data_IF_453699531019
#
_entry.id   IF_453699531019
#
_cell.length_a   1.000
_cell.length_b   1.000
_cell.length_c   1.000
_cell.angle_alpha   90.00
_cell.angle_beta   90.00
_cell.angle_gamma   90.00
#
_symmetry.space_group_name_H-M   'P 1'
#
loop_
_entity.id
_entity.type
_entity.pdbx_description
1 polymer ?
#
# COMPACT_ATOMS: atom_id res chain seq x y z
N UNK A 1 -2.04 -15.37 0.93
CA UNK A 1 -1.41 -15.62 0.13
C UNK A 1 -1.08 -14.27 -1.09
N UNK A 2 -2.01 -13.30 -0.81
CA UNK A 2 -1.45 -11.83 -1.49
C UNK A 2 -0.33 -11.19 -0.78
N UNK A 3 0.05 -11.30 0.23
CA UNK A 3 1.19 -10.76 0.60
C UNK A 3 2.25 -11.39 0.31
N UNK A 4 2.51 -12.69 -0.10
CA UNK A 4 3.70 -13.51 -0.13
C UNK A 4 3.88 -12.99 -1.70
N UNK A 5 3.00 -13.01 -2.68
CA UNK A 5 3.31 -12.03 -4.03
C UNK A 5 3.74 -11.11 -4.05
N UNK A 6 3.68 -10.12 -2.70
CA UNK A 6 4.14 -8.71 -2.52
C UNK A 6 5.87 -8.94 -2.83
N UNK A 7 6.08 -9.94 -1.60
CA UNK A 7 7.24 -10.16 -1.28
C UNK A 7 8.44 -9.76 -2.58
N UNK A 8 8.26 -10.64 -3.83
CA UNK A 8 9.00 -10.19 -4.90
C UNK A 8 9.05 -8.86 -5.10
N UNK A 9 8.25 -8.09 -5.37
CA UNK A 9 8.34 -6.58 -5.64
C UNK A 9 9.32 -5.77 -4.61
N UNK A 10 9.10 -6.14 -3.25
CA UNK A 10 9.72 -5.63 -1.95
C UNK A 10 11.00 -6.20 -2.13
N UNK A 11 11.89 -7.45 -2.58
CA UNK A 11 13.25 -7.68 -2.93
C UNK A 11 13.70 -7.05 -3.95
N UNK A 12 12.68 -6.95 -4.80
CA UNK A 12 13.44 -6.04 -5.79
C UNK A 12 13.94 -4.31 -5.37
N UNK A 13 12.46 -3.86 -4.89
CA UNK A 13 13.01 -2.17 -4.24
C UNK A 13 14.29 -2.63 -3.23
N UNK A 14 14.15 -3.66 -2.57
CA UNK A 14 15.23 -3.76 -1.28
C UNK A 14 16.96 -3.81 -2.17
N UNK A 15 16.92 -3.98 -3.60
CA UNK A 15 18.01 -3.97 -4.56
C UNK A 15 18.35 -3.11 -5.04
N UNK A 16 17.68 -1.52 -4.70
CA UNK A 16 17.58 -0.50 -5.68
C UNK A 16 16.64 -0.31 -6.61
N UNK A 17 15.95 -1.33 -6.56
CA UNK A 17 14.19 -1.09 -7.54
C UNK A 17 14.57 -1.81 -8.77
N UNK A 18 13.26 -1.23 -9.55
CA UNK A 18 13.32 -1.49 -11.48
C UNK A 18 14.53 -0.90 -12.36
N UNK A 19 14.76 0.08 -11.44
CA UNK A 19 15.98 1.13 -12.40
C UNK A 19 17.13 0.70 -11.91
N UNK A 20 17.79 0.09 -10.90
CA UNK A 20 18.93 -0.31 -10.93
C UNK A 20 19.27 -2.19 -11.11
N UNK A 21 18.02 -2.67 -11.62
CA UNK A 21 18.09 -3.82 -12.11
C UNK A 21 18.04 -3.71 -13.58
N UNK A 22 18.12 -2.65 -14.52
CA UNK A 22 17.71 -2.41 -15.63
C UNK A 22 19.71 -1.82 -16.23
N UNK A 23 19.93 -1.11 -15.18
CA UNK A 23 21.21 -0.40 -15.35
C UNK A 23 22.73 -1.34 -14.90
N UNK A 24 22.22 -2.74 -14.38
CA UNK A 24 23.41 -3.77 -13.87
C UNK A 24 23.74 -3.69 -12.50
N UNK A 25 23.19 -2.30 -11.95
CA UNK A 25 23.73 -1.87 -10.80
C UNK A 25 22.85 -2.56 -8.70
N UNK A 26 22.24 -3.71 -9.67
CA UNK A 26 21.19 -4.21 -8.42
C UNK A 26 22.11 -4.91 -7.11
N UNK A 27 21.32 -4.40 -6.51
CA UNK A 27 22.26 -4.85 -5.04
C UNK A 27 23.74 -4.63 -5.21
N UNK A 28 23.89 -3.21 -5.11
CA UNK A 28 25.04 -2.17 -4.85
C UNK A 28 24.90 -2.08 -3.15
N UNK A 29 25.98 -2.29 -2.67
CA UNK A 29 26.67 -2.28 -1.41
C UNK A 29 25.20 -1.01 -0.74
N UNK A 30 25.98 0.16 -1.68
CA UNK A 30 24.79 1.38 -1.09
C UNK A 30 23.24 0.89 -0.75
N UNK A 31 22.06 0.16 -1.60
CA UNK A 31 20.86 -0.01 -1.59
C UNK A 31 20.41 -0.82 -0.84
N UNK A 32 21.85 -2.30 -0.45
CA UNK A 32 21.12 -2.67 0.42
C UNK A 32 21.51 -2.44 1.47
N UNK A 33 22.28 -1.37 2.08
CA UNK A 33 22.95 -1.37 3.48
C UNK A 33 21.74 -0.25 4.16
N UNK A 34 21.11 0.49 3.25
CA UNK A 34 19.74 1.61 3.36
C UNK A 34 18.71 0.67 4.00
N UNK A 35 18.69 -0.41 3.04
CA UNK A 35 17.35 -1.42 3.01
C UNK A 35 17.39 -2.07 4.26
N UNK A 36 18.79 -2.84 4.68
CA UNK A 36 18.97 -3.33 6.09
C UNK A 36 18.85 -2.24 6.84
N UNK A 37 19.19 -1.46 7.34
CA UNK A 37 19.31 -0.71 8.35
C UNK A 37 17.71 -0.30 8.71
N UNK A 38 16.75 0.40 7.15
CA UNK A 38 15.73 0.43 7.36
C UNK A 38 14.97 -0.92 8.44
N UNK A 39 15.04 -2.07 7.99
CA UNK A 39 14.76 -3.17 8.28
C UNK A 39 15.39 -4.18 9.59
N UNK A 40 16.58 -3.67 10.24
CA UNK A 40 16.76 -3.83 11.70
C UNK A 40 16.22 -2.76 12.71
N UNK A 41 15.98 -0.70 12.04
CA UNK A 41 15.21 -0.25 12.76
C UNK A 41 13.66 -0.76 12.81
N UNK A 42 13.43 -0.98 11.39
CA UNK A 42 11.31 -1.93 11.85
C UNK A 42 11.51 -3.06 13.02
N UNK A 43 12.45 -3.87 12.96
CA UNK A 43 12.60 -5.06 14.02
C UNK A 43 12.95 -4.68 15.23
N UNK A 44 13.82 -3.81 15.39
CA UNK A 44 14.27 -3.30 16.55
C UNK A 44 13.16 -2.39 17.58
N UNK A 45 12.08 -1.52 16.81
CA UNK A 45 10.92 -1.41 17.44
C UNK A 45 10.11 -2.05 17.63
N UNK A 46 9.99 -3.39 16.81
CA UNK A 46 8.57 -3.87 16.52
C UNK A 46 8.58 -5.38 18.22
N UNK A 47 10.00 -5.02 18.23
CA UNK A 47 10.68 -5.90 19.34
C UNK A 47 10.08 -4.85 20.48
N UNK A 48 10.02 -3.74 20.84
CA UNK A 48 9.49 -2.80 21.66
C UNK A 48 8.75 -3.30 22.26
N UNK A 49 8.60 -3.47 24.44
CA UNK A 49 7.18 -3.94 24.68
C UNK A 49 6.03 -2.78 24.87
N UNK A 50 6.41 -1.48 24.15
CA UNK A 50 5.49 -0.19 24.37
C UNK A 50 4.44 -0.39 23.08
N UNK A 51 2.99 -1.11 22.94
CA UNK A 51 1.95 -0.79 21.63
C UNK A 51 2.08 0.50 20.40
N UNK A 52 2.47 1.47 21.46
CA UNK A 52 2.28 2.49 20.41
C UNK A 52 4.04 2.34 19.77
N UNK A 53 4.96 2.25 19.77
CA UNK A 53 6.38 2.07 19.61
C UNK A 53 5.95 1.06 18.41
N UNK A 54 5.42 -0.33 18.40
CA UNK A 54 5.30 -1.08 17.39
C UNK A 54 4.31 -0.97 16.47
N UNK A 55 2.84 0.26 16.53
CA UNK A 55 2.53 0.39 15.75
C UNK A 55 2.97 1.52 14.14
N UNK A 56 4.02 2.32 14.55
CA UNK A 56 4.37 3.25 14.50
C UNK A 56 6.21 2.99 13.87
N UNK A 57 6.38 1.50 14.34
CA UNK A 57 8.13 1.36 13.90
C UNK A 57 8.59 1.56 12.70
N UNK A 58 7.46 0.78 11.45
CA UNK A 58 7.24 0.94 10.27
C UNK A 58 7.71 2.19 9.86
N UNK A 59 6.71 3.23 10.05
CA UNK A 59 6.49 4.87 9.66
C UNK A 59 8.27 5.24 10.33
N UNK A 60 8.33 4.96 11.90
CA UNK A 60 9.58 5.68 12.09
C UNK A 60 10.85 5.15 11.12
N UNK A 61 11.07 3.60 10.55
CA UNK A 61 12.13 3.20 9.75
C UNK A 61 11.99 3.98 8.73
N UNK A 62 11.02 4.01 7.92
CA UNK A 62 10.90 4.83 6.61
C UNK A 62 11.29 6.10 6.96
N UNK A 63 11.39 7.07 7.42
CA UNK A 63 11.93 8.39 8.09
C UNK A 63 13.25 8.13 8.66
N UNK A 64 14.02 7.26 8.98
CA UNK A 64 15.23 7.21 9.08
C UNK A 64 15.83 6.41 7.92
N UNK A 65 15.41 5.96 7.09
CA UNK A 65 15.78 5.06 5.96
C UNK A 65 15.75 6.27 5.09
N UNK A 66 15.14 7.02 4.55
CA UNK A 66 14.98 8.42 3.88
C UNK A 66 16.02 9.48 4.32
N UNK A 67 16.48 9.66 5.63
CA UNK A 67 17.46 10.54 6.38
C UNK A 67 18.91 9.89 6.06
N UNK A 68 18.76 8.45 5.81
CA UNK A 68 20.35 7.97 5.63
C UNK A 68 20.52 8.16 3.98
N UNK A 69 19.41 7.89 3.25
CA UNK A 69 19.34 8.37 2.27
C UNK A 69 19.56 9.68 1.55
N UNK A 70 19.05 10.79 2.24
CA UNK A 70 19.72 12.04 1.75
C UNK A 70 21.33 12.16 1.96
N UNK A 71 21.70 11.49 3.33
CA UNK A 71 23.04 11.83 3.66
C UNK A 71 23.96 11.04 2.93
N UNK A 72 23.69 10.43 2.19
CA UNK A 72 24.34 9.16 0.83
C UNK A 72 24.58 9.93 -0.62
N UNK A 73 23.34 11.27 -0.50
CA UNK A 73 23.38 11.64 -1.57
C UNK A 73 22.66 11.27 -2.53
N UNK A 74 21.74 10.13 -2.40
CA UNK A 74 21.36 9.76 -3.43
C UNK A 74 19.97 9.59 -3.62
N UNK A 75 19.30 11.28 -3.57
CA UNK A 75 18.21 11.89 -3.36
C UNK A 75 18.34 12.67 -4.40
N UNK A 76 17.41 12.81 -6.02
CA UNK A 76 17.58 13.38 -6.91
C UNK A 76 16.32 14.59 -6.75
N UNK A 77 16.61 15.87 -6.16
CA UNK A 77 14.99 16.82 -6.29
C UNK A 77 14.71 17.44 -7.41
N UNK A 78 15.61 17.32 -8.24
CA UNK A 78 15.25 18.06 -9.84
C UNK A 78 13.57 17.90 -10.16
N UNK A 79 13.06 16.53 -10.12
CA UNK A 79 12.13 16.25 -10.45
C UNK A 79 11.09 17.21 -9.60
N UNK A 80 11.07 17.79 -8.55
CA UNK A 80 10.04 18.39 -7.85
C UNK A 80 10.25 19.81 -7.74
N UNK A 81 11.30 20.32 -8.71
CA UNK A 81 11.41 21.51 -9.25
C UNK A 81 10.40 22.41 -9.84
N UNK A 82 10.19 21.63 -10.57
CA UNK A 82 9.26 22.22 -11.55
C UNK A 82 7.39 21.76 -11.74
N UNK A 83 7.04 21.13 -10.15
CA UNK A 83 6.09 20.73 -10.15
C UNK A 83 5.00 22.03 -9.41
N UNK A 84 3.78 22.45 -9.71
CA UNK A 84 3.02 23.30 -9.19
C UNK A 84 2.28 23.18 -7.53
N UNK A 85 2.75 23.93 -6.65
CA UNK A 85 2.57 23.87 -5.39
C UNK A 85 0.83 23.38 -4.71
N UNK A 86 0.06 23.21 -5.95
CA UNK A 86 -1.30 22.94 -5.67
C UNK A 86 -1.72 22.36 -6.99
N UNK A 87 -1.91 20.98 -7.10
CA UNK A 87 -2.45 20.35 -8.25
C UNK A 87 -3.77 19.88 -8.10
N UNK A 88 -4.71 20.66 -8.82
CA UNK A 88 -6.05 20.48 -8.52
C UNK A 88 -5.78 18.81 -9.47
N UNK A 89 -6.77 18.01 -8.96
CA UNK A 89 -7.33 16.54 -9.04
C UNK A 89 -8.18 16.62 -10.67
N UNK A 90 -7.36 16.51 -12.02
CA UNK A 90 -8.12 16.50 -12.84
C UNK A 90 -9.06 15.25 -13.30
N UNK A 91 -10.19 15.56 -13.12
CA UNK A 91 -11.05 14.41 -13.49
C UNK A 91 -11.16 14.03 -14.95
N UNK A 92 -10.83 12.99 -15.25
CA UNK A 92 -10.58 12.16 -16.64
C UNK A 92 -9.10 12.42 -17.39
N UNK A 93 -7.73 12.72 -16.60
CA UNK A 93 -6.74 13.30 -17.52
C UNK A 93 -6.29 12.11 -18.54
N UNK A 94 -6.74 10.65 -18.56
CA UNK A 94 -6.30 10.02 -19.30
C UNK A 94 -7.30 9.07 -20.44
N UNK A 95 -8.82 10.11 -20.24
CA UNK A 95 -9.95 9.68 -21.63
C UNK A 95 -10.69 8.83 -21.11
N UNK A 96 -11.52 8.25 -21.48
CA UNK A 96 -12.37 7.30 -21.04
C UNK A 96 -12.59 6.07 -22.37
N UNK A 97 -11.73 5.16 -22.48
CA UNK A 97 -11.57 3.74 -23.45
C UNK A 97 -12.01 2.90 -22.41
N UNK A 98 -13.11 2.21 -23.23
CA UNK A 98 -13.92 0.65 -22.17
C UNK A 98 -13.33 -0.53 -22.87
N UNK A 99 -12.31 -1.20 -22.31
CA UNK A 99 -12.16 -2.68 -23.16
C UNK A 99 -12.66 -3.37 -22.12
N UNK A 100 -13.57 -4.30 -22.76
CA UNK A 100 -14.09 -5.37 -21.97
C UNK A 100 -12.83 -6.42 -21.58
N UNK A 101 -11.44 -6.35 -21.58
CA UNK A 101 -10.33 -6.79 -21.14
C UNK A 101 -10.07 -5.98 -19.39
N UNK A 102 -10.37 -5.23 -19.31
CA UNK A 102 -9.82 -4.13 -18.70
C UNK A 102 -10.93 -4.54 -17.52
N UNK A 103 -12.34 -4.51 -17.77
CA UNK A 103 -13.28 -5.14 -17.19
C UNK A 103 -12.94 -6.12 -16.44
N UNK A 104 -12.63 -6.96 -17.05
CA UNK A 104 -12.53 -8.29 -16.32
C UNK A 104 -11.08 -8.29 -15.15
N UNK A 105 -10.31 -7.87 -15.98
CA UNK A 105 -9.01 -7.11 -14.68
C UNK A 105 -9.30 -7.07 -13.34
N UNK A 106 -9.81 -5.55 -13.56
CA UNK A 106 -10.70 -5.30 -12.07
C UNK A 106 -11.61 -5.82 -11.67
N UNK A 107 -12.54 -6.44 -12.30
CA UNK A 107 -13.51 -7.42 -11.60
C UNK A 107 -12.77 -8.11 -10.88
N UNK A 108 -11.65 -8.71 -11.12
CA UNK A 108 -10.89 -9.84 -10.55
C UNK A 108 -10.39 -8.90 -9.21
N UNK A 109 -9.43 -7.89 -9.31
CA UNK A 109 -8.83 -7.52 -8.23
C UNK A 109 -10.13 -6.91 -7.54
N UNK A 110 -11.12 -6.54 -7.64
CA UNK A 110 -12.14 -6.81 -6.52
C UNK A 110 -12.67 -7.66 -5.77
N UNK A 111 -12.47 -8.96 -6.69
CA UNK A 111 -13.51 -10.10 -5.68
C UNK A 111 -11.94 -10.76 -5.01
N UNK A 112 -10.48 -10.18 -5.06
CA UNK A 112 -9.47 -10.61 -4.11
C UNK A 112 -10.06 -9.20 -2.78
N UNK A 113 -10.21 -8.38 -3.45
CA UNK A 113 -10.30 -7.34 -2.03
C UNK A 113 -10.93 -7.41 -0.83
N UNK A 114 -12.56 -8.07 -1.65
CA UNK A 114 -13.41 -8.10 -1.09
C UNK A 114 -13.27 -9.69 -0.11
N UNK A 115 -12.66 -10.37 -0.21
CA UNK A 115 -12.15 -12.11 0.31
C UNK A 115 -10.71 -11.30 1.10
N UNK A 116 -10.28 -10.30 1.26
CA UNK A 116 -9.38 -10.01 2.20
C UNK A 116 -10.03 -8.81 3.49
N UNK A 117 -11.47 -8.62 2.64
CA UNK A 117 -11.80 -7.28 3.50
C UNK A 117 -12.47 -8.42 4.51
N UNK A 118 -13.33 -9.70 4.18
CA UNK A 118 -13.75 -10.42 4.88
C UNK A 118 -12.83 -11.27 5.92
N UNK A 119 -11.65 -11.70 5.41
CA UNK A 119 -10.09 -12.13 6.49
C UNK A 119 -10.21 -11.02 7.48
N UNK A 120 -9.93 -9.97 7.28
CA UNK A 120 -9.41 -8.81 8.14
C UNK A 120 -10.80 -8.78 9.42
N UNK A 121 -11.79 -8.45 8.92
CA UNK A 121 -12.92 -8.55 9.57
C UNK A 121 -13.17 -9.50 10.61
N UNK A 122 -13.02 -10.90 9.92
CA UNK A 122 -13.09 -12.13 10.93
C UNK A 122 -11.72 -11.78 11.74
N UNK A 123 -10.53 -12.24 11.28
CA UNK A 123 -9.56 -11.74 12.31
C UNK A 123 -9.50 -11.12 13.48
N UNK A 124 -10.16 -9.63 13.15
CA UNK A 124 -10.14 -8.86 14.23
C UNK A 124 -11.40 -9.24 14.72
N UNK A 125 -12.56 -9.35 14.58
CA UNK A 125 -13.69 -10.66 15.35
C UNK A 125 -13.34 -11.47 16.54
N UNK A 126 -12.17 -12.08 15.87
CA UNK A 126 -11.26 -12.81 17.45
C UNK A 126 -10.75 -12.11 17.87
N UNK A 127 -9.48 -11.29 17.40
CA UNK A 127 -8.79 -10.82 18.28
C UNK A 127 -9.77 -9.89 19.55
N UNK A 128 -10.74 -9.44 19.01
CA UNK A 128 -11.91 -8.42 20.45
C UNK A 128 -12.27 -9.11 20.62
N UNK A 129 -12.46 -10.80 20.63
CA UNK A 129 -13.46 -11.47 21.30
C UNK A 129 -14.70 -11.46 21.32
N UNK A 130 -15.43 -11.06 19.62
CA UNK A 130 -17.08 -11.03 19.13
C UNK A 130 -17.03 -11.97 18.75
N UNK A 131 -18.22 -12.11 19.12
CA UNK A 131 -18.94 -13.69 18.59
C UNK A 131 -18.81 -13.66 16.76
N UNK A 132 -18.73 -14.57 16.28
CA UNK A 132 -17.91 -14.78 14.87
C UNK A 132 -19.35 -15.42 14.02
N UNK A 133 -20.55 -15.90 14.74
CA UNK A 133 -21.83 -16.52 14.19
C UNK A 133 -22.77 -15.86 15.27
N UNK A 134 -23.69 -15.30 14.56
CA UNK A 134 -25.28 -15.21 15.01
C UNK A 134 -26.04 -13.60 14.45
N UNK A 135 -26.69 -13.36 15.23
CA UNK A 135 -27.14 -11.53 14.44
C UNK A 135 -26.27 -10.11 14.43
N UNK A 136 -25.36 -10.51 15.51
CA UNK A 136 -24.33 -9.70 15.79
C UNK A 136 -23.18 -9.89 15.11
N UNK A 137 -22.90 -10.64 14.61
CA UNK A 137 -21.95 -10.73 13.22
C UNK A 137 -22.46 -9.83 11.88
N UNK A 138 -21.84 -9.30 11.53
CA UNK A 138 -22.77 -8.64 10.40
C UNK A 138 -22.29 -9.40 9.27
N UNK A 139 -23.40 -10.07 8.96
CA UNK A 139 -23.53 -10.28 7.40
C UNK A 139 -23.24 -9.17 6.71
N UNK A 140 -23.30 -9.04 5.84
CA UNK A 140 -22.34 -7.29 4.92
C UNK A 140 -24.08 -7.06 4.65
N UNK A 141 -25.08 -7.09 4.98
CA UNK A 141 -27.01 -6.48 4.81
C UNK A 141 -26.81 -5.42 5.90
N UNK A 142 -25.70 -5.09 7.06
CA UNK A 142 -26.42 -4.57 8.29
C UNK A 142 -24.97 -3.65 9.10
N UNK A 143 -24.52 -2.43 8.20
CA UNK A 143 -23.85 -1.73 8.79
C UNK A 143 -24.08 -0.30 7.95
N UNK A 144 -25.26 0.00 8.01
CA UNK A 144 -25.27 1.74 7.57
C UNK A 144 -24.41 2.77 8.09
N UNK A 145 -23.56 2.27 8.88
CA UNK A 145 -22.82 3.53 9.48
C UNK A 145 -21.18 3.08 9.74
N UNK A 146 -20.63 1.99 9.49
CA UNK A 146 -19.48 1.78 9.33
C UNK A 146 -19.21 1.18 8.10
N UNK A 147 -19.99 0.40 7.19
CA UNK A 147 -19.93 0.55 5.88
C UNK A 147 -20.03 1.60 4.81
N UNK A 148 -20.69 2.99 5.92
CA UNK A 148 -20.75 4.35 5.06
C UNK A 148 -18.82 4.71 4.72
N UNK A 149 -18.28 4.51 6.12
CA UNK A 149 -16.69 5.16 6.24
C UNK A 149 -15.97 4.56 5.50
N UNK A 150 -15.88 3.13 5.08
CA UNK A 150 -15.31 2.21 4.62
C UNK A 150 -15.65 2.12 3.25
N UNK A 151 -16.84 2.10 3.11
CA UNK A 151 -17.65 1.98 1.47
C UNK A 151 -17.58 3.44 0.76
N UNK A 152 -17.23 4.93 1.61
CA UNK A 152 -17.10 6.05 1.22
C UNK A 152 -15.53 5.88 0.88
N UNK A 153 -14.54 5.48 1.66
CA UNK A 153 -13.43 5.40 1.60
C UNK A 153 -13.26 3.88 0.17
N UNK A 154 -13.89 3.13 -0.27
CA UNK A 154 -14.13 2.13 -1.21
C UNK A 154 -14.63 2.87 -2.77
N UNK A 155 -16.08 3.76 -1.96
CA UNK A 155 -16.65 4.52 -2.86
C UNK A 155 -15.55 5.64 -3.96
N UNK A 156 -15.05 6.57 -2.88
CA UNK A 156 -13.69 7.28 -3.56
C UNK A 156 -12.55 6.52 -4.16
N UNK A 157 -12.15 5.51 -3.35
CA UNK A 157 -11.51 4.59 -3.85
C UNK A 157 -11.61 3.77 -5.02
N UNK A 158 -12.50 3.40 -4.93
CA UNK A 158 -13.41 2.60 -6.54
C UNK A 158 -13.20 3.38 -7.72
N UNK A 159 -14.26 4.77 -7.31
CA UNK A 159 -14.03 6.11 -8.29
C UNK A 159 -13.16 6.64 -8.54
N UNK A 160 -11.61 6.10 -7.64
CA UNK A 160 -10.42 6.78 -8.05
C UNK A 160 -10.11 5.80 -9.32
N UNK A 161 -10.16 4.47 -8.80
CA UNK A 161 -9.09 3.38 -9.36
C UNK A 161 -9.72 2.99 -10.54
N UNK A 162 -11.23 2.50 -10.66
CA UNK A 162 -12.10 2.05 -11.70
C UNK A 162 -12.05 3.33 -12.67
N UNK A 163 -12.01 4.71 -12.27
CA UNK A 163 -12.02 6.20 -13.24
C UNK A 163 -10.17 5.92 -14.12
N UNK A 164 -9.47 5.35 -13.09
CA UNK A 164 -7.41 5.15 -13.45
C UNK A 164 -7.53 4.01 -14.09
N UNK A 165 -7.90 2.86 -13.70
CA UNK A 165 -7.67 1.46 -14.26
C UNK A 165 -8.34 1.38 -15.54
N UNK A 166 -9.37 1.60 -15.56
CA UNK A 166 -10.44 1.11 -16.82
C UNK A 166 -9.67 2.29 -17.87
N UNK A 167 -9.17 3.15 -17.32
CA UNK A 167 -7.91 4.26 -17.99
C UNK A 167 -6.52 4.11 -18.49
N UNK A 168 -5.95 2.50 -17.89
CA UNK A 168 -4.45 2.45 -18.19
C UNK A 168 -4.74 1.66 -19.58
N UNK A 169 -5.13 2.33 -20.27
CA UNK A 169 -4.52 1.88 -22.06
C UNK A 169 -4.71 3.75 -22.93
#
# INVERSE_FOLDING_TARGET
MIGLSLIKVGIIDFGGGFAAKSSGTFGNYEHLGVGLLVLIVVIGFNCCRSPLLRMGGIAIGLCVGYIASLCLGMVDFSSMRNLPLITIPHPFKYGFSFSFHQFLVVGTIYLLSVLEAVGDITATAMVSRRPIQGEEYPVPTERRRAGRWSGFCYRLRCRFITINHVCAK
#
